data_IF_502731481273
#
_entry.id   IF_502731481273
#
_cell.length_a   1.000
_cell.length_b   1.000
_cell.length_c   1.000
_cell.angle_alpha   90.00
_cell.angle_beta   90.00
_cell.angle_gamma   90.00
#
_symmetry.space_group_name_H-M   'P 1'
#
loop_
_entity.id
_entity.type
_entity.pdbx_description
1 polymer ?
#
# COMPACT_ATOMS: atom_id res chain seq x y z
N UNK A 1 -20.91 3.95 36.37
CA UNK A 1 -19.75 4.35 35.38
C UNK A 1 -18.40 3.69 36.16
N UNK A 2 -17.44 3.09 35.60
CA UNK A 2 -16.41 3.06 35.63
C UNK A 2 -15.32 3.37 35.23
N UNK A 3 -14.38 4.44 36.09
CA UNK A 3 -13.48 4.98 35.46
C UNK A 3 -13.03 4.33 34.88
N UNK A 4 -12.01 4.55 33.34
CA UNK A 4 -11.36 3.24 32.89
C UNK A 4 -10.09 4.08 32.57
N UNK A 5 -9.54 4.46 33.97
CA UNK A 5 -8.31 5.39 34.60
C UNK A 5 -7.02 4.14 35.38
N UNK A 6 -6.78 3.36 34.67
CA UNK A 6 -5.77 2.09 34.50
C UNK A 6 -5.23 2.16 33.72
N UNK A 7 -3.96 2.03 33.75
CA UNK A 7 -2.82 1.75 32.40
C UNK A 7 -3.57 2.14 31.13
N UNK A 8 -2.73 3.43 30.05
CA UNK A 8 -3.67 3.31 28.72
C UNK A 8 -3.46 2.39 28.02
N UNK A 9 -5.06 1.04 27.72
CA UNK A 9 -4.70 0.20 26.83
C UNK A 9 -4.20 0.74 25.39
N UNK A 10 -3.04 0.42 24.84
CA UNK A 10 -2.29 0.50 23.96
C UNK A 10 -3.21 0.37 22.57
N UNK A 11 -4.16 -0.11 22.43
CA UNK A 11 -4.69 -0.33 21.29
C UNK A 11 -5.94 0.74 21.16
N UNK A 12 -6.59 0.62 22.49
CA UNK A 12 -7.32 2.05 22.50
C UNK A 12 -7.07 3.49 21.87
N UNK A 13 -5.29 3.39 22.54
CA UNK A 13 -4.58 4.84 22.21
C UNK A 13 -4.80 5.06 20.76
N UNK A 14 -4.18 3.79 20.06
CA UNK A 14 -4.12 3.73 18.71
C UNK A 14 -5.57 3.86 18.19
N UNK A 15 -6.61 3.57 18.37
CA UNK A 15 -7.80 3.65 17.94
C UNK A 15 -8.25 5.48 17.63
N UNK A 16 -7.71 5.96 18.88
CA UNK A 16 -8.06 7.31 19.42
C UNK A 16 -7.15 8.31 18.72
N UNK A 17 -6.21 7.95 17.89
CA UNK A 17 -4.64 8.55 17.49
C UNK A 17 -5.13 8.30 16.06
N UNK A 18 -6.13 7.65 15.24
CA UNK A 18 -6.23 7.33 14.12
C UNK A 18 -6.76 8.75 13.24
N UNK A 19 -7.66 10.03 13.87
CA UNK A 19 -7.96 11.16 12.97
C UNK A 19 -6.63 11.56 12.81
N UNK A 20 -5.34 11.50 14.10
CA UNK A 20 -4.22 12.28 13.43
C UNK A 20 -3.33 11.76 12.23
N UNK A 21 -3.28 10.42 12.54
CA UNK A 21 -2.71 9.76 11.46
C UNK A 21 -3.33 9.46 10.48
N UNK A 22 -4.14 9.57 10.24
CA UNK A 22 -5.24 9.90 8.62
C UNK A 22 -4.87 11.69 8.05
N UNK A 23 -4.64 12.63 9.25
CA UNK A 23 -4.48 13.86 9.04
C UNK A 23 -2.85 13.78 8.27
N UNK A 24 -1.91 13.13 8.80
CA UNK A 24 -0.55 13.65 8.76
C UNK A 24 -0.37 12.34 7.14
N UNK A 25 -1.18 11.43 6.71
CA UNK A 25 -1.15 10.72 6.19
C UNK A 25 -1.53 11.15 4.26
N UNK A 26 -2.41 11.64 4.66
CA UNK A 26 -3.08 13.18 3.94
C UNK A 26 -2.08 13.98 3.22
N UNK A 27 -1.51 14.72 4.15
CA UNK A 27 -0.34 15.31 4.09
C UNK A 27 0.89 15.05 3.47
N UNK A 28 1.43 13.87 3.91
CA UNK A 28 1.97 13.30 3.50
C UNK A 28 1.98 12.78 1.97
N UNK A 29 0.80 12.29 1.19
CA UNK A 29 0.64 11.92 -0.04
C UNK A 29 0.77 13.04 -0.91
N UNK A 30 0.01 13.86 -0.37
CA UNK A 30 -0.42 15.80 -1.30
C UNK A 30 1.55 16.14 -1.32
N UNK A 31 1.96 15.70 -0.40
CA UNK A 31 3.47 15.89 -0.98
C UNK A 31 4.65 15.44 -1.24
N UNK A 32 3.90 13.98 -2.01
CA UNK A 32 4.86 13.37 -2.48
C UNK A 32 4.75 13.65 -4.30
N UNK A 33 4.35 14.67 -4.50
CA UNK A 33 4.41 15.13 -5.91
C UNK A 33 5.18 14.89 -6.86
N UNK A 34 6.68 14.24 -6.39
CA UNK A 34 7.48 13.58 -7.89
C UNK A 34 6.93 12.36 -7.88
N UNK A 35 6.62 11.67 -7.10
CA UNK A 35 6.42 10.19 -6.92
C UNK A 35 4.89 9.92 -7.61
N UNK A 36 4.19 11.10 -7.22
CA UNK A 36 3.04 10.97 -7.54
C UNK A 36 2.31 11.08 -9.16
N UNK A 37 3.68 12.00 -10.19
CA UNK A 37 3.59 12.11 -11.21
C UNK A 37 3.99 11.16 -11.95
N UNK A 38 5.35 10.84 -11.45
CA UNK A 38 6.16 9.32 -11.79
C UNK A 38 5.49 8.20 -12.03
N UNK A 39 4.08 7.95 -11.26
CA UNK A 39 2.92 6.92 -11.20
C UNK A 39 2.04 7.22 -12.00
N UNK A 40 1.61 8.44 -11.98
CA UNK A 40 0.43 9.59 -13.16
C UNK A 40 1.01 8.89 -14.27
N UNK A 41 2.02 9.42 -15.21
CA UNK A 41 2.95 9.08 -16.20
C UNK A 41 2.80 7.61 -16.85
N UNK A 42 3.50 6.51 -15.61
CA UNK A 42 3.43 5.15 -15.90
C UNK A 42 1.82 4.72 -16.36
N UNK A 43 1.55 5.10 -15.44
CA UNK A 43 -0.56 4.74 -14.93
C UNK A 43 -0.86 4.39 -16.65
N UNK A 44 -0.67 5.87 -17.12
CA UNK A 44 -0.70 6.04 -19.00
C UNK A 44 -0.64 4.92 -20.18
N UNK A 45 0.61 4.07 -19.75
CA UNK A 45 1.26 3.21 -20.83
C UNK A 45 0.80 2.35 -20.30
N UNK A 46 0.13 1.57 -18.97
CA UNK A 46 0.21 0.26 -18.71
C UNK A 46 -1.25 -0.03 -19.13
N UNK A 47 -1.47 -1.54 -19.22
CA UNK A 47 -2.93 -2.32 -19.34
C UNK A 47 -3.52 -2.51 -18.21
N UNK A 48 -3.04 -2.64 -17.07
CA UNK A 48 -3.39 -3.66 -16.07
C UNK A 48 -2.95 -2.52 -14.82
N UNK A 49 -3.56 -2.71 -13.45
CA UNK A 49 -3.16 -2.37 -12.12
C UNK A 49 -3.59 -3.34 -11.69
N UNK A 50 -2.34 -3.86 -10.46
CA UNK A 50 -2.54 -4.88 -9.98
C UNK A 50 -2.23 -4.66 -8.74
N UNK A 51 -3.24 -4.60 -7.57
CA UNK A 51 -3.19 -4.38 -6.37
C UNK A 51 -2.63 -5.55 -5.63
N UNK A 52 -1.82 -5.45 -4.46
CA UNK A 52 -1.30 -7.02 -3.73
C UNK A 52 -0.90 -6.47 -2.45
N UNK A 53 -0.97 -7.51 -1.50
CA UNK A 53 -0.59 -7.38 0.07
C UNK A 53 -1.08 -8.58 1.21
N UNK A 54 -1.07 -8.55 1.89
CA UNK A 54 -1.31 -9.82 3.17
C UNK A 54 -2.18 -9.14 3.95
N UNK A 55 -2.86 -10.00 4.36
CA UNK A 55 -4.09 -9.65 5.73
C UNK A 55 -4.75 -8.41 5.70
N UNK A 56 -4.47 -7.38 6.25
CA UNK A 56 -5.36 -6.18 6.56
C UNK A 56 -4.89 -5.26 5.29
N UNK A 57 -3.35 -5.14 5.05
CA UNK A 57 -3.17 -4.50 3.42
C UNK A 57 -3.64 -5.02 2.42
N UNK A 58 -4.36 -6.21 2.10
CA UNK A 58 -5.04 -6.93 0.93
C UNK A 58 -6.55 -6.49 1.38
N UNK A 59 -7.09 -6.08 2.42
CA UNK A 59 -8.41 -5.99 2.72
C UNK A 59 -8.25 -4.19 2.47
N UNK A 60 -7.15 -3.47 2.78
CA UNK A 60 -7.05 -2.18 2.61
C UNK A 60 -6.98 -1.49 1.31
N UNK A 61 -6.73 -2.44 0.29
CA UNK A 61 -6.94 -2.06 -1.54
C UNK A 61 -8.19 -2.17 -1.70
N UNK A 62 -9.45 -2.98 -1.33
CA UNK A 62 -10.37 -3.39 -1.82
C UNK A 62 -11.65 -2.59 -2.46
N UNK A 63 -11.50 -1.02 -1.49
CA UNK A 63 -12.07 0.06 -1.73
C UNK A 63 -11.46 1.00 -3.24
N UNK A 64 -9.92 0.73 -2.75
CA UNK A 64 -9.58 1.44 -4.00
C UNK A 64 -9.50 0.67 -5.45
N UNK A 65 -9.39 -0.35 -5.45
CA UNK A 65 -9.94 -1.32 -7.10
C UNK A 65 -11.34 -1.65 -7.34
N UNK A 66 -12.09 -1.69 -6.13
CA UNK A 66 -13.41 -0.97 -6.67
C UNK A 66 -13.89 0.11 -7.44
N UNK A 67 -13.21 0.96 -6.58
CA UNK A 67 -13.50 2.36 -7.29
C UNK A 67 -12.30 3.01 -9.10
N UNK A 68 -11.54 2.38 -9.13
CA UNK A 68 -11.43 1.62 -10.40
C UNK A 68 -11.52 1.33 -11.42
N UNK A 69 -12.25 0.15 -10.98
CA UNK A 69 -12.99 -0.95 -11.76
C UNK A 69 -14.78 -0.16 -12.04
N UNK A 70 -15.09 0.34 -11.04
CA UNK A 70 -16.11 1.04 -11.44
C UNK A 70 -15.54 2.61 -12.35
N UNK A 71 -14.94 3.00 -12.66
CA UNK A 71 -14.52 4.05 -13.62
C UNK A 71 -13.74 2.94 -14.46
N UNK A 72 -13.70 1.85 -15.22
CA UNK A 72 -13.68 1.05 -16.02
C UNK A 72 -11.96 1.17 -16.11
N UNK A 73 -11.26 1.13 -15.44
CA UNK A 73 -10.02 1.47 -14.95
C UNK A 73 -9.34 -0.63 -14.90
N UNK A 74 -8.85 -1.07 -15.68
CA UNK A 74 -8.11 -2.70 -15.55
C UNK A 74 -7.63 -2.47 -14.08
N UNK A 75 -8.02 -3.10 -12.72
CA UNK A 75 -7.74 -2.87 -11.75
C UNK A 75 -7.80 -4.17 -10.96
N UNK A 76 -7.06 -4.84 -10.55
CA UNK A 76 -7.36 -6.64 -9.56
C UNK A 76 -6.72 -6.39 -8.37
N UNK A 77 -7.18 -6.62 -7.47
CA UNK A 77 -6.45 -7.36 -6.17
C UNK A 77 -5.75 -8.92 -6.48
N UNK A 78 -4.74 -9.23 -5.83
CA UNK A 78 -4.09 -10.64 -5.73
C UNK A 78 -3.42 -10.44 -4.30
N UNK A 79 -3.96 -11.36 -3.59
CA UNK A 79 -2.92 -11.92 -2.77
C UNK A 79 -1.87 -12.25 -2.82
N UNK A 80 -0.60 -11.66 -1.89
CA UNK A 80 0.84 -11.37 -2.54
C UNK A 80 1.69 -13.01 -2.46
N UNK A 81 0.93 -13.76 -1.38
CA UNK A 81 1.63 -15.08 -1.55
C UNK A 81 0.93 -15.94 -3.07
N UNK A 82 -0.90 -15.57 -3.39
CA UNK A 82 -1.00 -16.13 -4.53
C UNK A 82 -0.29 -15.80 -5.69
N UNK A 83 -0.12 -14.25 -5.85
CA UNK A 83 0.71 -13.47 -6.64
C UNK A 83 2.06 -14.09 -6.90
N UNK A 84 3.01 -14.37 -5.68
CA UNK A 84 4.35 -14.98 -5.72
C UNK A 84 4.89 -16.17 -6.28
N UNK A 85 3.20 -17.03 -5.77
CA UNK A 85 3.66 -18.18 -6.02
C UNK A 85 2.90 -19.38 -7.36
N UNK A 86 1.82 -18.46 -7.57
CA UNK A 86 1.09 -18.91 -8.57
C UNK A 86 0.68 -18.37 -10.25
N UNK A 87 0.47 -16.41 -10.00
CA UNK A 87 0.09 -15.70 -10.70
C UNK A 87 1.18 -14.72 -11.22
N UNK A 88 2.52 -14.83 -10.98
CA UNK A 88 3.40 -13.94 -11.51
C UNK A 88 3.69 -13.40 -13.12
N UNK A 89 2.99 -14.88 -13.71
CA UNK A 89 3.22 -14.53 -14.91
C UNK A 89 2.17 -13.51 -16.01
N UNK A 90 1.09 -12.97 -14.69
CA UNK A 90 -0.05 -11.61 -15.26
C UNK A 90 1.09 -10.34 -15.34
N UNK A 91 2.22 -10.35 -14.50
CA UNK A 91 3.26 -9.29 -14.22
C UNK A 91 4.33 -9.05 -15.59
N UNK A 92 4.00 -8.23 -16.05
CA UNK A 92 4.62 -7.82 -17.28
C UNK A 92 4.81 -6.36 -17.44
N UNK A 93 5.74 -5.63 -18.24
CA UNK A 93 6.18 -4.31 -18.83
C UNK A 93 4.97 -3.58 -18.61
N UNK A 94 3.71 -4.11 -19.42
CA UNK A 94 2.95 -3.09 -19.15
C UNK A 94 1.52 -3.53 -18.26
N UNK A 95 2.19 -3.84 -17.06
CA UNK A 95 1.38 -3.73 -15.73
C UNK A 95 2.19 -2.94 -14.47
N UNK A 96 1.36 -1.92 -14.05
CA UNK A 96 1.82 -1.36 -12.89
C UNK A 96 1.19 -2.19 -11.33
N UNK A 97 2.14 -2.27 -10.76
CA UNK A 97 2.11 -3.70 -9.32
C UNK A 97 2.36 -2.19 -8.29
N UNK A 98 1.13 -2.23 -7.55
CA UNK A 98 0.97 -1.77 -6.03
C UNK A 98 0.68 -2.78 -4.90
N UNK A 99 2.18 -2.58 -4.64
CA UNK A 99 2.56 -3.34 -3.57
C UNK A 99 2.41 -2.77 -1.51
N UNK A 100 1.26 -3.07 -1.06
CA UNK A 100 0.64 -2.59 0.10
C UNK A 100 1.77 -3.49 1.41
N UNK A 101 2.31 -3.18 2.00
CA UNK A 101 2.71 -3.81 3.78
C UNK A 101 3.41 -2.70 4.94
N UNK A 102 2.54 -2.70 6.06
CA UNK A 102 2.73 -2.02 6.97
C UNK A 102 3.92 -1.88 7.28
N UNK A 103 4.91 -3.35 7.28
CA UNK A 103 5.91 -3.09 7.44
C UNK A 103 7.12 -2.72 6.38
N UNK A 104 6.56 -3.29 5.60
CA UNK A 104 7.50 -3.89 4.23
C UNK A 104 8.60 -4.41 4.42
N UNK A 105 8.33 -5.42 5.57
CA UNK A 105 9.42 -5.95 5.52
C UNK A 105 9.23 -7.50 5.82
N UNK A 106 7.65 -7.84 5.33
CA UNK A 106 7.06 -9.27 5.69
C UNK A 106 7.47 -9.85 4.22
N UNK A 107 7.63 -11.12 4.86
CA UNK A 107 8.78 -12.30 4.12
C UNK A 107 8.65 -12.62 2.50
N UNK A 108 6.96 -12.71 2.20
CA UNK A 108 6.35 -12.84 0.77
C UNK A 108 6.45 -11.80 0.21
N UNK A 109 6.18 -10.57 0.87
CA UNK A 109 6.60 -9.41 0.38
C UNK A 109 7.39 -8.66 -0.34
N UNK A 110 8.82 -9.09 0.62
CA UNK A 110 10.13 -8.73 0.52
C UNK A 110 10.55 -10.01 -0.93
N UNK A 111 10.22 -11.00 -0.49
CA UNK A 111 10.27 -12.16 -2.07
C UNK A 111 9.41 -11.71 -3.02
N UNK A 112 7.97 -11.18 -2.84
CA UNK A 112 7.71 -11.07 -4.36
C UNK A 112 8.21 -9.74 -5.28
N UNK A 113 8.64 -8.88 -4.03
CA UNK A 113 9.49 -7.74 -4.92
C UNK A 113 10.75 -7.93 -5.11
N UNK A 114 11.24 -8.68 -4.44
CA UNK A 114 12.65 -9.22 -5.29
C UNK A 114 12.72 -10.03 -6.28
N UNK A 115 11.90 -11.00 -6.71
CA UNK A 115 11.72 -11.87 -7.43
C UNK A 115 11.10 -11.08 -8.79
N UNK A 116 10.30 -9.70 -8.30
CA UNK A 116 9.65 -8.92 -9.74
C UNK A 116 11.04 -8.13 -10.47
N UNK A 117 11.71 -7.58 -9.64
CA UNK A 117 13.00 -6.93 -9.92
C UNK A 117 14.31 -7.89 -10.43
N UNK A 118 14.09 -8.93 -10.67
CA UNK A 118 15.13 -9.71 -11.02
C UNK A 118 14.24 -9.98 -12.47
N UNK A 119 13.28 -10.11 -13.12
CA UNK A 119 12.73 -10.30 -14.09
C UNK A 119 13.25 -8.79 -15.16
N UNK A 120 13.64 -9.78 -16.39
CA UNK A 120 13.98 -8.93 -17.60
C UNK A 120 13.32 -7.43 -18.12
N UNK A 121 11.51 -7.83 -18.17
CA UNK A 121 11.04 -6.98 -18.67
C UNK A 121 9.88 -6.98 -17.44
N UNK A 122 10.40 -6.30 -16.41
CA UNK A 122 9.49 -6.26 -14.52
C UNK A 122 8.56 -4.80 -15.03
N UNK A 123 7.68 -5.36 -14.02
CA UNK A 123 6.17 -4.41 -14.13
C UNK A 123 6.93 -3.16 -13.54
N UNK A 124 6.59 -2.00 -13.53
CA UNK A 124 6.59 -0.86 -12.24
C UNK A 124 5.86 -0.97 -11.04
N UNK A 125 6.59 -0.68 -10.11
CA UNK A 125 5.97 -0.93 -8.96
C UNK A 125 5.99 -0.13 -7.83
N UNK A 126 5.37 0.12 -7.50
CA UNK A 126 4.90 0.90 -6.01
C UNK A 126 4.80 0.86 -4.85
N UNK A 127 5.87 1.09 -4.16
CA UNK A 127 5.46 0.72 -2.75
C UNK A 127 4.29 1.67 -1.28
N UNK A 128 3.76 1.20 -1.23
CA UNK A 128 3.37 1.95 0.09
C UNK A 128 3.47 0.67 1.42
N UNK A 129 4.20 1.71 2.00
CA UNK A 129 4.20 1.11 3.71
C UNK A 129 4.75 2.19 4.48
N UNK A 130 4.26 2.02 5.91
CA UNK A 130 5.04 2.82 6.90
C UNK A 130 6.17 3.26 7.12
N UNK A 131 6.67 4.21 6.37
CA UNK A 131 8.35 4.61 6.37
C UNK A 131 8.34 4.34 4.99
N UNK A 132 9.87 4.76 4.83
CA UNK A 132 10.12 4.16 3.37
C UNK A 132 11.80 3.82 3.41
N UNK A 133 12.09 3.34 5.10
CA UNK A 133 13.09 2.66 4.98
C UNK A 133 12.97 1.10 5.34
N UNK A 134 12.55 0.39 4.50
CA UNK A 134 12.08 -1.10 4.60
C UNK A 134 12.67 -1.68 3.30
N UNK A 135 12.50 -2.74 3.27
CA UNK A 135 13.17 -4.00 2.46
C UNK A 135 12.15 -3.79 0.91
N UNK A 136 10.92 -3.86 1.13
CA UNK A 136 10.16 -3.68 0.13
C UNK A 136 9.99 -2.17 -0.52
N UNK A 137 10.01 -1.02 0.12
CA UNK A 137 10.59 0.09 -0.35
C UNK A 137 11.83 0.59 -1.22
N UNK A 138 12.59 -0.17 -0.41
CA UNK A 138 14.43 -0.52 -1.75
C UNK A 138 14.32 -0.94 -2.82
N UNK A 139 13.04 -1.95 -2.86
CA UNK A 139 12.82 -3.06 -3.96
C UNK A 139 12.08 -2.43 -5.22
N UNK A 140 11.21 -1.09 -4.68
CA UNK A 140 10.20 -0.54 -5.44
C UNK A 140 10.95 0.67 -6.54
N UNK A 141 9.95 1.29 -7.58
CA UNK A 141 10.34 2.02 -8.86
C UNK A 141 9.97 3.61 -7.78
N UNK A 142 8.96 3.52 -6.88
CA UNK A 142 8.30 4.48 -6.05
C UNK A 142 7.71 3.76 -4.93
N UNK A 143 7.93 4.96 -3.85
CA UNK A 143 7.37 4.29 -2.58
C UNK A 143 6.81 5.74 -2.15
N UNK A 144 5.56 5.35 -1.79
CA UNK A 144 4.75 6.13 -0.89
C UNK A 144 4.92 5.69 0.57
N UNK A 145 5.06 6.46 1.17
CA UNK A 145 4.77 6.52 2.90
C UNK A 145 3.55 7.14 3.59
N UNK A 146 2.83 5.69 4.41
CA UNK A 146 1.40 6.17 4.77
C UNK A 146 1.73 7.47 5.98
N UNK A 147 2.67 7.73 6.53
CA UNK A 147 3.03 8.24 7.51
C UNK A 147 2.22 8.02 8.99
N UNK A 148 1.77 6.97 9.32
CA UNK A 148 0.85 6.94 10.35
C UNK A 148 1.18 6.81 11.88
N UNK A 149 2.43 6.40 11.91
CA UNK A 149 3.58 6.56 13.01
C UNK A 149 3.43 5.00 13.66
N UNK A 150 4.22 5.24 14.72
CA UNK A 150 4.14 3.74 15.20
C UNK A 150 2.88 3.00 15.69
N UNK A 151 3.07 1.77 15.86
CA UNK A 151 1.42 0.82 15.97
C UNK A 151 2.18 -0.12 16.37
N UNK A 152 1.90 -0.62 17.83
CA UNK A 152 2.53 -1.96 18.66
C UNK A 152 1.16 -3.15 18.88
N UNK A 153 0.25 -2.63 18.33
CA UNK A 153 -1.13 -3.77 18.56
C UNK A 153 -1.86 -4.33 17.21
N UNK A 154 -2.40 -4.65 17.10
CA UNK A 154 -3.24 -5.07 15.65
C UNK A 154 -3.64 -3.64 14.91
N UNK A 155 -3.73 -4.07 13.66
CA UNK A 155 -3.42 -3.16 12.51
C UNK A 155 -5.04 -2.12 12.79
N UNK A 156 -4.28 -0.81 13.04
CA UNK A 156 -5.60 0.22 13.31
C UNK A 156 -5.43 1.21 12.40
N UNK A 157 -4.20 2.17 13.02
CA UNK A 157 -3.61 3.37 12.49
C UNK A 157 -3.18 2.94 10.79
N UNK A 158 -2.09 2.40 11.20
CA UNK A 158 -1.77 1.62 9.80
C UNK A 158 -2.70 1.30 8.48
N UNK A 159 -3.38 0.65 8.41
CA UNK A 159 -4.76 0.16 8.13
C UNK A 159 -5.66 1.51 7.44
N UNK A 160 -6.20 2.48 8.77
CA UNK A 160 -6.71 3.69 8.39
C UNK A 160 -5.79 4.36 6.91
N UNK A 161 -4.28 4.63 8.03
CA UNK A 161 -3.77 5.23 6.65
C UNK A 161 -3.54 4.94 4.98
N UNK A 162 -2.92 3.44 5.32
CA UNK A 162 -3.03 2.76 3.50
C UNK A 162 -4.27 3.13 3.12
N UNK A 163 -5.53 2.81 3.49
CA UNK A 163 -6.75 3.69 3.25
C UNK A 163 -6.39 4.54 2.48
N UNK A 164 -5.81 5.62 3.18
CA UNK A 164 -6.01 7.16 2.85
C UNK A 164 -5.55 7.62 1.87
N UNK A 165 -3.86 6.73 1.85
CA UNK A 165 -2.98 6.93 0.68
C UNK A 165 -3.51 5.83 -0.47
N UNK A 166 -4.41 5.04 -0.40
CA UNK A 166 -4.88 4.08 -1.46
C UNK A 166 -6.20 5.23 -2.01
N UNK A 167 -6.71 5.75 -1.34
CA UNK A 167 -7.98 6.02 -1.90
C UNK A 167 -7.22 7.17 -2.63
N UNK A 168 -6.19 8.17 -1.83
CA UNK A 168 -5.83 9.31 -2.69
C UNK A 168 -5.05 8.92 -4.34
N UNK A 169 -4.60 7.48 -3.91
CA UNK A 169 -3.89 7.02 -5.41
C UNK A 169 -4.95 6.35 -6.45
N UNK A 170 -5.88 5.84 -5.65
CA UNK A 170 -7.41 5.73 -6.77
C UNK A 170 -7.94 6.89 -8.00
N UNK A 171 -7.92 8.18 -6.96
CA UNK A 171 -8.17 9.23 -7.43
C UNK A 171 -7.23 10.13 -8.45
N UNK A 172 -5.61 9.46 -8.38
CA UNK A 172 -5.00 9.85 -9.78
C UNK A 172 -5.19 8.54 -10.92
N UNK A 173 -4.98 7.57 -10.68
CA UNK A 173 -5.17 6.55 -11.75
C UNK A 173 -6.60 6.87 -12.35
#
# INVERSE_FOLDING_TARGET
MRSLHGSPDPFLAEICAQPDALRRSAARFVASTEELEAIRERAAEVRTIVFTGMGSSYDACYPAVNDLAGRGVPAILVDSAELLHFRRPILGPDTLVVIVSQSGESAEIVRLAREIRLQRDHPFVVSISNGTDNDLARAADVRLDTAAGPETGPSTLTFSAAMATLSGLARLL
#
